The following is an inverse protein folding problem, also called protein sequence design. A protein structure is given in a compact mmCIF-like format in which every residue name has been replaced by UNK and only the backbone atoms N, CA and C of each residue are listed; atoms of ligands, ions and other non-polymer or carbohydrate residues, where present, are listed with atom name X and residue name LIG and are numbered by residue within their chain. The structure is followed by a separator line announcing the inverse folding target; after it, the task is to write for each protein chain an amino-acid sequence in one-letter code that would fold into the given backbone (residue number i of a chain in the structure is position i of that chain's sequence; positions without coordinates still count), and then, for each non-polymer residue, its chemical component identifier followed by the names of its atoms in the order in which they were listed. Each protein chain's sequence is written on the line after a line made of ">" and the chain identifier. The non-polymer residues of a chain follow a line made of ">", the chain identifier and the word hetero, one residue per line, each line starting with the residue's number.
data_IF_675881932902
#
_entry.id   IF_675881932902
#
_cell.length_a   1.000
_cell.length_b   1.000
_cell.length_c   1.000
_cell.angle_alpha   90.00
_cell.angle_beta   90.00
_cell.angle_gamma   90.00
#
_symmetry.space_group_name_H-M   'P 1'
#
loop_
_entity.id
_entity.type
_entity.pdbx_description
1 polymer ?
#
# COMPACT_ATOMS: atom_id res chain seq x y z
N UNK A 1 30.54 -17.15 -7.82
CA UNK A 1 31.74 -17.22 -6.65
C UNK A 1 31.43 -16.38 -5.21
N UNK A 2 30.89 -16.97 -4.42
CA UNK A 2 30.96 -16.63 -2.45
C UNK A 2 32.22 -16.96 -2.33
N UNK A 3 32.86 -15.82 -2.11
CA UNK A 3 34.57 -15.61 -1.24
C UNK A 3 33.78 -16.65 -0.47
N UNK A 4 34.37 -17.79 0.33
CA UNK A 4 34.75 -18.74 1.08
C UNK A 4 35.54 -18.23 2.04
N UNK A 5 35.53 -16.84 2.65
CA UNK A 5 36.78 -16.17 3.17
C UNK A 5 36.44 -16.08 5.06
N UNK A 6 37.42 -17.20 5.42
CA UNK A 6 37.88 -16.88 7.04
C UNK A 6 37.69 -15.52 7.82
N UNK A 7 38.13 -15.16 7.07
CA UNK A 7 38.31 -13.61 7.27
C UNK A 7 36.98 -12.74 7.19
N UNK A 8 36.25 -12.00 7.77
CA UNK A 8 34.92 -10.87 7.33
C UNK A 8 35.69 -9.55 7.63
N UNK A 9 35.64 -9.03 6.35
CA UNK A 9 35.99 -7.36 6.82
C UNK A 9 34.98 -6.44 7.39
N UNK A 10 35.76 -5.52 7.98
CA UNK A 10 35.14 -4.44 8.65
C UNK A 10 33.99 -3.75 8.46
N UNK A 11 32.86 -3.38 8.77
CA UNK A 11 32.02 -3.11 8.42
C UNK A 11 31.18 -2.35 9.47
N UNK A 12 30.12 -1.23 9.05
CA UNK A 12 29.05 -0.22 9.79
C UNK A 12 27.92 -1.01 10.61
N UNK A 13 27.87 -1.12 11.66
CA UNK A 13 26.42 -1.66 12.26
C UNK A 13 25.60 -0.94 11.60
N UNK A 14 24.23 -1.80 12.52
CA UNK A 14 22.66 -1.04 12.20
C UNK A 14 22.60 0.03 13.31
N UNK A 15 23.70 -0.05 14.11
CA UNK A 15 23.70 1.03 15.19
C UNK A 15 24.97 2.43 14.84
N UNK A 16 25.35 2.25 13.43
CA UNK A 16 26.70 2.93 12.97
C UNK A 16 27.64 2.95 13.49
N UNK A 17 28.06 1.97 14.44
CA UNK A 17 29.33 1.09 15.16
C UNK A 17 30.37 0.78 14.16
N UNK A 18 31.52 1.05 14.13
CA UNK A 18 32.43 0.36 13.02
C UNK A 18 32.58 -0.64 13.49
N UNK A 19 32.66 -1.75 13.25
CA UNK A 19 33.00 -3.22 13.28
C UNK A 19 34.83 -3.26 12.73
N UNK A 20 35.83 -3.84 13.37
CA UNK A 20 36.76 -3.93 12.97
C UNK A 20 36.42 -5.40 12.46
N UNK A 21 37.85 -5.51 11.41
CA UNK A 21 37.78 -6.72 10.75
C UNK A 21 37.72 -8.26 11.79
N UNK A 22 37.35 -8.93 11.36
CA UNK A 22 37.70 -10.34 12.34
C UNK A 22 37.63 -11.40 11.90
N UNK A 23 38.22 -12.76 12.43
CA UNK A 23 38.20 -13.97 11.73
C UNK A 23 37.71 -15.06 12.41
N UNK A 24 37.16 -15.52 11.37
CA UNK A 24 36.28 -16.87 12.37
C UNK A 24 37.23 -17.83 12.39
N UNK A 25 36.87 -18.90 13.98
CA UNK A 25 35.99 -18.81 14.75
C UNK A 25 36.22 -17.82 15.87
N UNK A 26 35.52 -16.80 16.25
CA UNK A 26 36.19 -16.15 17.27
C UNK A 26 36.05 -16.90 18.36
N UNK A 27 37.20 -16.35 19.64
CA UNK A 27 37.09 -17.20 20.81
C UNK A 27 36.15 -16.65 21.45
N UNK A 28 35.47 -18.36 22.12
CA UNK A 28 34.48 -18.84 22.72
C UNK A 28 33.18 -19.54 21.67
N UNK A 29 33.46 -19.02 20.20
CA UNK A 29 32.73 -19.47 19.41
C UNK A 29 32.77 -21.47 19.22
N UNK A 30 31.96 -22.06 18.48
CA UNK A 30 32.62 -23.50 18.18
C UNK A 30 33.46 -23.55 16.69
N UNK A 31 34.12 -24.73 16.80
CA UNK A 31 35.49 -24.48 16.03
C UNK A 31 34.74 -24.90 14.40
N UNK A 32 34.31 -25.22 14.08
CA UNK A 32 33.06 -25.45 12.77
C UNK A 32 32.73 -24.31 12.34
N UNK A 33 32.53 -23.53 13.24
CA UNK A 33 32.36 -22.00 12.30
C UNK A 33 33.25 -21.02 11.65
N UNK A 34 33.67 -21.78 10.45
CA UNK A 34 34.88 -21.48 9.82
C UNK A 34 34.76 -20.38 8.57
N UNK A 35 32.74 -19.96 8.10
CA UNK A 35 32.81 -19.10 7.10
C UNK A 35 32.53 -17.48 7.54
N UNK A 36 32.66 -16.48 6.91
CA UNK A 36 32.49 -15.18 7.27
C UNK A 36 30.52 -15.53 6.57
N UNK A 37 29.48 -15.14 7.24
CA UNK A 37 28.51 -15.50 6.62
C UNK A 37 27.44 -13.71 6.97
N UNK A 38 26.02 -13.74 6.31
CA UNK A 38 25.50 -12.70 7.00
C UNK A 38 25.45 -11.50 5.52
N UNK A 39 25.51 -10.36 6.08
CA UNK A 39 24.94 -9.31 5.16
C UNK A 39 26.17 -7.88 5.28
N UNK A 40 25.85 -7.16 4.55
CA UNK A 40 27.22 -6.02 4.57
C UNK A 40 27.22 -5.52 5.96
N UNK A 41 26.19 -5.12 6.39
CA UNK A 41 26.08 -4.22 7.84
C UNK A 41 25.72 -5.63 9.25
N UNK A 42 25.79 -6.84 8.58
CA UNK A 42 26.12 -7.42 9.86
C UNK A 42 26.21 -8.61 9.47
N UNK A 43 27.77 -8.85 10.08
CA UNK A 43 28.69 -10.26 9.15
C UNK A 43 28.65 -10.81 10.54
N UNK A 44 28.48 -12.40 10.44
CA UNK A 44 28.72 -13.48 11.71
C UNK A 44 29.92 -14.33 11.43
N UNK A 45 29.78 -15.79 12.12
CA UNK A 45 30.57 -16.75 11.61
C UNK A 45 29.81 -18.03 11.87
N UNK A 46 29.57 -18.42 10.61
CA UNK A 46 28.84 -20.09 10.39
C UNK A 46 29.58 -20.97 9.78
N UNK A 47 28.57 -22.24 9.66
CA UNK A 47 29.67 -23.35 9.63
C UNK A 47 28.93 -23.97 7.94
N UNK A 48 28.44 -23.22 7.42
CA UNK A 48 27.78 -23.16 5.69
C UNK A 48 28.15 -22.13 5.22
N UNK A 49 29.01 -22.63 3.66
CA UNK A 49 29.89 -21.67 2.82
C UNK A 49 28.39 -21.29 1.91
N UNK A 50 28.58 -20.26 1.87
CA UNK A 50 27.22 -19.53 0.44
C UNK A 50 26.03 -18.79 0.88
N UNK A 51 26.68 -18.49 2.49
CA UNK A 51 25.25 -17.52 2.97
C UNK A 51 25.98 -16.11 3.15
N UNK A 52 26.74 -15.95 2.61
CA UNK A 52 26.96 -14.27 2.49
C UNK A 52 26.10 -13.52 1.25
N UNK A 53 25.26 -12.68 1.61
CA UNK A 53 24.63 -11.68 1.02
C UNK A 53 24.85 -10.68 0.90
N UNK A 54 25.46 -9.81 0.02
CA UNK A 54 25.96 -8.78 -0.47
C UNK A 54 25.31 -7.69 -0.42
N UNK A 55 24.43 -7.66 0.47
CA UNK A 55 23.29 -6.25 0.19
C UNK A 55 22.92 -6.05 1.79
N UNK A 56 22.82 -4.78 2.05
CA UNK A 56 22.11 -3.80 3.01
C UNK A 56 21.01 -4.06 3.78
N UNK A 57 21.18 -4.61 5.26
CA UNK A 57 19.54 -4.93 5.42
C UNK A 57 18.51 -4.19 5.59
N UNK A 58 18.98 -2.84 5.67
CA UNK A 58 18.30 -1.68 5.66
C UNK A 58 17.57 -1.13 4.14
N UNK A 59 18.34 -2.00 2.90
CA UNK A 59 17.19 -1.75 1.91
C UNK A 59 16.05 -2.76 2.21
N UNK A 60 16.22 -3.87 2.98
CA UNK A 60 14.74 -4.86 2.99
C UNK A 60 13.88 -4.28 3.79
N UNK A 61 14.52 -3.41 5.19
CA UNK A 61 13.45 -3.34 5.70
C UNK A 61 12.80 -1.76 5.25
N UNK A 62 13.67 -0.86 4.56
CA UNK A 62 12.96 0.47 3.80
C UNK A 62 11.88 -0.30 2.81
N UNK A 63 12.11 -1.35 2.20
CA UNK A 63 11.08 -2.07 0.95
C UNK A 63 9.23 -2.35 1.84
N UNK A 64 10.02 -3.36 2.85
CA UNK A 64 8.98 -3.72 3.60
C UNK A 64 8.08 -2.06 3.91
N UNK A 65 8.52 -1.30 4.96
CA UNK A 65 8.17 0.05 5.18
C UNK A 65 7.53 1.00 4.35
N UNK A 66 7.96 1.04 2.58
CA UNK A 66 7.21 1.30 1.54
C UNK A 66 6.25 0.67 1.42
N UNK A 67 6.11 -0.30 1.38
CA UNK A 67 5.43 -1.58 0.35
C UNK A 67 3.80 -1.10 1.43
N UNK A 68 4.30 -1.46 3.10
CA UNK A 68 3.48 -1.76 3.76
C UNK A 68 2.42 0.47 3.75
N UNK A 69 3.31 1.15 4.07
CA UNK A 69 2.29 2.25 3.85
C UNK A 69 1.74 2.53 2.35
N UNK A 70 2.37 2.26 1.01
CA UNK A 70 1.76 2.39 0.27
C UNK A 70 0.41 1.18 -0.38
N UNK A 71 0.15 0.32 -0.09
CA UNK A 71 -0.81 -0.47 0.24
C UNK A 71 -1.76 -0.03 0.99
N UNK A 72 -1.35 0.52 2.24
CA UNK A 72 -2.17 1.11 3.58
C UNK A 72 -2.91 2.43 3.18
N UNK A 73 -2.22 3.17 2.04
CA UNK A 73 -2.96 4.69 1.69
C UNK A 73 -3.94 4.08 0.25
N UNK A 74 -3.37 2.91 -0.17
CA UNK A 74 -4.23 2.56 -1.58
C UNK A 74 -5.51 2.10 -1.05
N UNK A 75 -5.42 1.33 -0.11
CA UNK A 75 -6.25 0.41 0.73
C UNK A 75 -7.62 1.93 1.28
N UNK A 76 -6.77 2.57 2.48
CA UNK A 76 -7.81 3.76 2.86
C UNK A 76 -8.67 4.85 1.56
N UNK A 77 -7.61 4.82 0.23
CA UNK A 77 -8.37 5.48 -0.80
C UNK A 77 -9.22 4.95 -1.47
N UNK A 78 -9.21 3.76 -1.91
CA UNK A 78 -10.19 3.16 -2.56
C UNK A 78 -11.39 2.59 -1.34
N UNK A 79 -11.56 2.58 0.03
CA UNK A 79 -12.41 1.99 1.00
C UNK A 79 -13.26 3.34 0.91
N UNK A 80 -12.60 4.71 0.93
CA UNK A 80 -13.16 5.98 1.48
C UNK A 80 -14.18 5.72 -0.02
N UNK A 81 -13.51 5.91 -0.71
CA UNK A 81 -14.43 5.86 -2.49
C UNK A 81 -15.76 4.85 -2.71
N UNK A 82 -15.74 3.69 -1.82
CA UNK A 82 -16.37 2.81 -2.14
C UNK A 82 -17.68 3.07 -0.87
N UNK A 83 -16.97 3.43 0.64
CA UNK A 83 -18.31 4.18 1.47
C UNK A 83 -19.01 5.07 0.47
N UNK A 84 -18.24 6.41 0.01
CA UNK A 84 -18.45 7.39 -0.68
C UNK A 84 -19.85 6.83 -1.32
N UNK A 85 -19.40 6.29 -2.43
CA UNK A 85 -20.77 5.71 -3.25
C UNK A 85 -21.59 4.85 -3.02
N UNK A 86 -21.45 4.04 -1.67
CA UNK A 86 -22.59 3.34 -0.90
C UNK A 86 -23.61 4.16 -0.15
N UNK A 87 -22.58 5.24 0.73
CA UNK A 87 -23.52 6.68 0.82
C UNK A 87 -24.89 7.17 0.01
N UNK A 88 -24.23 7.31 -1.35
CA UNK A 88 -25.10 7.86 -1.73
C UNK A 88 -25.93 7.20 -2.69
N UNK A 89 -25.20 5.95 -2.83
CA UNK A 89 -26.72 5.27 -2.91
C UNK A 89 -27.96 4.85 -1.88
N UNK A 90 -27.60 5.16 -0.59
CA UNK A 90 -28.11 4.64 0.01
C UNK A 90 -28.96 5.96 0.44
N UNK A 91 -28.31 6.88 0.48
CA UNK A 91 -29.14 8.04 0.66
C UNK A 91 -29.96 8.08 -0.91
N UNK A 92 -29.57 7.61 -1.86
CA UNK A 92 -30.61 7.90 -3.20
C UNK A 92 -31.72 7.01 -3.06
N UNK A 93 -31.65 6.06 -2.56
CA UNK A 93 -32.47 4.81 -2.29
C UNK A 93 -33.84 5.67 -0.92
N UNK A 94 -33.12 6.22 0.47
CA UNK A 94 -33.59 6.64 1.36
C UNK A 94 -34.37 7.70 1.03
N UNK A 95 -33.88 8.78 0.38
CA UNK A 95 -34.51 9.98 -0.30
C UNK A 95 -35.55 9.66 -1.64
N UNK A 96 -36.11 8.60 -1.76
CA UNK A 96 -36.92 8.03 -2.38
C UNK A 96 -38.06 7.83 -1.84
N UNK A 97 -39.08 8.59 -1.16
CA UNK A 97 -40.08 8.50 -1.62
C UNK A 97 -40.94 10.23 -1.36
N UNK A 98 -40.07 11.77 -2.58
CA UNK A 98 -40.86 12.61 -2.41
C UNK A 98 -40.35 13.71 -3.53
N UNK A 99 -39.27 13.04 -4.40
CA UNK A 99 -39.50 14.05 -5.17
C UNK A 99 -39.32 14.10 -6.94
N UNK A 100 -39.82 13.27 -7.25
CA UNK A 100 -39.54 12.49 -8.74
C UNK A 100 -41.59 12.85 -9.22
N UNK A 101 -42.79 13.07 -8.31
CA UNK A 101 -43.62 13.83 -8.96
C UNK A 101 -44.14 15.13 -8.09
N UNK A 102 -44.34 15.86 -9.17
CA UNK A 102 -45.19 17.24 -8.92
C UNK A 102 -44.12 18.34 -8.50
N UNK A 103 -43.19 18.80 -9.50
CA UNK A 103 -42.56 19.68 -9.13
C UNK A 103 -42.21 20.55 -11.28
N UNK A 104 -42.30 19.98 -11.93
CA UNK A 104 -41.79 20.69 -13.32
C UNK A 104 -42.68 20.92 -13.89
N UNK A 105 -43.74 22.33 -13.44
CA UNK A 105 -44.50 22.97 -14.36
C UNK A 105 -43.92 23.89 -14.94
N UNK A 106 -43.16 24.02 -15.91
CA UNK A 106 -43.01 24.93 -16.50
C UNK A 106 -43.15 24.63 -18.33
N UNK A 107 -43.84 25.31 -18.89
CA UNK A 107 -43.97 26.25 -19.73
C UNK A 107 -43.69 25.19 -21.01
N UNK A 108 -45.48 24.87 -21.21
CA UNK A 108 -46.27 24.74 -22.97
C UNK A 108 -46.91 25.91 -22.72
N UNK A 109 -46.60 27.00 -22.87
CA UNK A 109 -47.11 28.35 -23.74
C UNK A 109 -46.80 27.72 -25.13
N UNK A 110 -47.52 27.52 -26.14
CA UNK A 110 -47.96 27.93 -27.51
C UNK A 110 -48.85 27.43 -28.26
N UNK A 111 -49.62 28.05 -28.65
CA UNK A 111 -50.24 27.90 -30.14
C UNK A 111 -50.22 26.42 -30.93
N UNK A 112 -51.88 26.40 -30.79
CA UNK A 112 -52.51 26.26 -32.03
C UNK A 112 -54.04 26.01 -32.05
N UNK A 113 -54.94 27.05 -32.78
CA UNK A 113 -56.15 26.99 -33.43
C UNK A 113 -56.95 25.74 -33.09
N UNK A 114 -58.08 25.91 -33.36
CA UNK A 114 -59.56 25.86 -33.90
C UNK A 114 -61.08 25.92 -32.93
N UNK A 115 -62.03 27.12 -33.15
CA UNK A 115 -62.96 27.14 -33.74
C UNK A 115 -64.06 26.15 -33.16
N UNK A 116 -64.69 26.45 -32.21
CA UNK A 116 -66.36 26.47 -32.10
C UNK A 116 -66.96 26.30 -30.72
N UNK A 117 -67.72 27.75 -30.22
CA UNK A 117 -69.60 27.48 -30.85
C UNK A 117 -70.37 26.80 -30.43
N UNK A 118 -71.14 27.08 -28.84
CA UNK A 118 -72.03 27.14 -28.14
C UNK A 118 -72.10 25.71 -27.91
N UNK A 119 -72.66 25.57 -26.52
CA UNK A 119 -74.24 25.22 -26.33
C UNK A 119 -74.60 25.63 -24.66
N UNK A 120 -75.66 26.48 -24.65
CA UNK A 120 -76.50 26.73 -23.54
C UNK A 120 -77.25 25.73 -23.37
N UNK A 121 -78.02 25.43 -22.11
CA UNK A 121 -78.51 24.60 -21.23
C UNK A 121 -78.91 23.06 -21.32
N UNK A 122 -78.85 22.82 -19.64
CA UNK A 122 -79.48 21.45 -19.28
C UNK A 122 -77.99 20.87 -18.64
#
# INVERSE_FOLDING_TARGET
>A
MGEASRVCSGYYSLNHSFVEPFRCPRRGEAATLLYCCGFADLKYCCSEPGSYFPYKHSYMWSLSIGALTGLGIAALVLLAFVISVCVLCYLFLYTKPQRLDTGLKLQHLEASSTQEGTVTLC
#
